data_IF_089481098609
#
_entry.id   IF_089481098609
#
_cell.length_a   1.000
_cell.length_b   1.000
_cell.length_c   1.000
_cell.angle_alpha   90.00
_cell.angle_beta   90.00
_cell.angle_gamma   90.00
#
_symmetry.space_group_name_H-M   'P 1'
#
loop_
_entity.id
_entity.type
_entity.pdbx_description
1 polymer ?
#
# COMPACT_ATOMS: atom_id res chain seq x y z
N UNK A 1 2.99 8.94 -8.23
CA UNK A 1 2.56 9.67 -7.11
C UNK A 1 3.60 10.86 -6.47
N UNK A 2 3.21 11.73 -6.20
CA UNK A 2 4.02 13.33 -6.11
C UNK A 2 5.01 13.41 -4.76
N UNK A 3 4.70 12.69 -3.57
CA UNK A 3 5.35 12.06 -2.67
C UNK A 3 6.62 11.42 -2.63
N UNK A 4 6.65 11.02 -3.77
CA UNK A 4 7.72 9.16 -3.75
C UNK A 4 8.63 10.03 -5.29
N UNK A 5 8.59 9.52 -6.02
CA UNK A 5 9.59 10.09 -7.26
C UNK A 5 9.02 10.50 -8.21
N UNK A 6 7.83 10.58 -8.08
CA UNK A 6 6.71 11.88 -8.91
C UNK A 6 7.06 11.38 -10.26
N UNK A 7 7.20 10.17 -10.70
CA UNK A 7 7.90 9.54 -12.07
C UNK A 7 6.22 8.72 -12.01
N UNK A 8 6.33 8.60 -13.98
CA UNK A 8 4.73 7.96 -14.29
C UNK A 8 5.27 6.58 -14.89
N UNK A 9 4.93 5.84 -15.00
CA UNK A 9 4.64 4.65 -16.23
C UNK A 9 3.40 4.58 -16.73
N UNK A 10 3.69 4.13 -18.59
CA UNK A 10 2.99 3.83 -19.58
C UNK A 10 2.17 2.49 -18.85
N UNK A 11 1.10 1.88 -18.79
CA UNK A 11 0.44 0.91 -17.87
C UNK A 11 -0.55 0.66 -19.32
N UNK A 12 -0.27 -1.01 -19.39
CA UNK A 12 -1.53 -1.73 -20.12
C UNK A 12 -1.46 -3.29 -19.52
N UNK A 13 -2.96 -3.86 -19.13
CA UNK A 13 -3.39 -5.37 -19.37
C UNK A 13 -2.40 -5.81 -20.07
N UNK A 14 -1.39 -7.36 -19.36
CA UNK A 14 -0.75 -8.11 -20.44
C UNK A 14 -1.63 -8.97 -21.36
N UNK A 15 -2.70 -8.88 -20.92
CA UNK A 15 -3.85 -9.85 -21.76
C UNK A 15 -4.33 -9.04 -23.16
N UNK A 16 -4.56 -7.47 -22.81
CA UNK A 16 -4.19 -6.23 -23.68
C UNK A 16 -3.18 -6.15 -24.42
N UNK A 17 -2.04 -6.79 -24.57
CA UNK A 17 -0.90 -6.19 -25.33
C UNK A 17 -0.70 -6.85 -26.58
N UNK A 18 -0.24 -6.03 -27.57
CA UNK A 18 0.01 -5.95 -28.86
C UNK A 18 1.25 -5.43 -29.55
N UNK A 19 1.94 -5.41 -30.60
CA UNK A 19 2.70 -4.85 -31.23
C UNK A 19 2.69 -3.69 -31.35
N UNK A 20 1.83 -2.97 -31.41
CA UNK A 20 1.17 -1.30 -31.22
C UNK A 20 1.44 -1.15 -30.15
N UNK A 21 0.82 -1.63 -29.07
CA UNK A 21 0.99 -0.98 -27.63
C UNK A 21 2.51 -1.29 -27.33
N UNK A 22 3.51 -2.14 -27.28
CA UNK A 22 4.69 -2.20 -27.15
C UNK A 22 5.62 -0.97 -28.10
N UNK A 23 5.12 -0.71 -29.33
CA UNK A 23 6.14 0.16 -30.48
C UNK A 23 5.72 1.37 -29.52
N UNK A 24 4.28 1.83 -28.62
CA UNK A 24 4.48 2.90 -28.04
C UNK A 24 4.73 3.38 -26.94
N UNK A 25 5.09 1.87 -25.88
CA UNK A 25 6.05 2.21 -25.12
C UNK A 25 7.39 2.68 -25.18
N UNK A 26 8.10 1.66 -26.58
CA UNK A 26 9.23 1.71 -26.61
C UNK A 26 9.68 3.05 -27.40
N UNK A 27 8.57 3.82 -28.19
CA UNK A 27 8.71 4.82 -28.71
C UNK A 27 8.38 6.32 -27.84
N UNK A 28 7.36 6.16 -27.42
CA UNK A 28 7.00 7.52 -26.57
C UNK A 28 7.78 7.30 -25.32
N UNK A 29 7.56 5.95 -24.48
CA UNK A 29 7.49 6.25 -22.88
C UNK A 29 9.12 5.96 -22.71
N UNK A 30 9.84 5.32 -23.56
CA UNK A 30 11.22 5.05 -23.47
C UNK A 30 12.04 4.26 -22.32
N UNK A 31 11.36 3.96 -21.61
CA UNK A 31 11.93 3.24 -20.79
C UNK A 31 12.15 1.89 -20.63
N UNK A 32 12.00 1.17 -19.23
CA UNK A 32 12.40 -0.51 -19.87
C UNK A 32 10.68 -1.00 -19.73
N UNK A 33 10.64 -1.90 -21.00
CA UNK A 33 9.12 -2.61 -20.85
C UNK A 33 9.40 -3.99 -20.32
N UNK A 34 8.63 -3.91 -19.04
CA UNK A 34 8.11 -4.83 -17.76
C UNK A 34 7.45 -5.31 -17.77
N UNK A 35 7.16 -7.13 -17.41
CA UNK A 35 6.17 -7.50 -17.39
C UNK A 35 5.71 -7.45 -15.65
N UNK A 36 4.65 -7.31 -15.40
CA UNK A 36 4.52 -7.48 -14.03
C UNK A 36 3.46 -8.50 -13.71
N UNK A 37 4.15 -9.28 -12.81
CA UNK A 37 3.59 -10.70 -12.99
C UNK A 37 3.10 -10.76 -11.12
N UNK A 38 2.06 -12.21 -10.92
CA UNK A 38 1.45 -12.15 -9.64
C UNK A 38 2.59 -13.44 -9.11
N UNK A 39 2.72 -13.66 -7.87
CA UNK A 39 3.69 -14.75 -7.66
C UNK A 39 3.46 -16.64 -8.00
N UNK A 40 2.27 -16.53 -8.13
CA UNK A 40 1.71 -17.70 -8.99
C UNK A 40 2.35 -17.97 -10.50
N UNK A 41 2.17 -17.24 -11.37
CA UNK A 41 2.66 -16.65 -12.55
C UNK A 41 4.21 -16.96 -12.73
N UNK A 42 4.83 -16.27 -11.77
CA UNK A 42 6.20 -16.91 -11.84
C UNK A 42 6.57 -18.40 -10.92
N UNK A 43 6.03 -18.45 -10.40
CA UNK A 43 5.95 -20.11 -9.96
C UNK A 43 5.83 -21.09 -10.78
N UNK A 44 4.38 -20.62 -12.04
CA UNK A 44 4.92 -21.51 -12.93
C UNK A 44 6.00 -21.32 -14.11
N UNK A 45 6.60 -20.45 -14.10
CA UNK A 45 7.41 -20.35 -14.88
C UNK A 45 8.57 -20.24 -14.97
N UNK A 46 8.82 -20.74 -13.05
CA UNK A 46 10.34 -20.87 -12.59
C UNK A 46 11.05 -20.21 -12.87
N UNK A 47 10.74 -18.96 -12.45
CA UNK A 47 11.53 -17.43 -12.84
C UNK A 47 12.03 -17.37 -11.47
N UNK A 48 13.60 -16.88 -11.75
CA UNK A 48 14.33 -17.15 -10.39
C UNK A 48 14.77 -15.39 -10.05
N UNK A 49 14.86 -14.87 -9.30
CA UNK A 49 15.03 -13.45 -9.14
C UNK A 49 16.73 -13.32 -10.02
N UNK A 50 16.82 -12.00 -10.48
CA UNK A 50 18.13 -11.48 -11.32
C UNK A 50 19.41 -11.26 -10.51
N UNK A 51 18.86 -10.94 -9.07
CA UNK A 51 19.78 -11.01 -8.11
C UNK A 51 19.37 -11.71 -6.63
N UNK A 52 20.29 -12.53 -6.12
CA UNK A 52 19.74 -12.88 -4.57
C UNK A 52 19.43 -11.81 -3.63
N UNK A 53 20.58 -10.91 -3.93
CA UNK A 53 20.18 -10.13 -2.86
C UNK A 53 20.14 -8.45 -3.38
N UNK A 54 18.72 -8.36 -3.39
CA UNK A 54 18.32 -6.87 -3.58
C UNK A 54 18.63 -5.63 -3.10
N UNK A 55 19.72 -4.94 -3.56
CA UNK A 55 20.25 -4.05 -3.08
C UNK A 55 19.87 -2.58 -3.45
N UNK A 56 19.16 -2.87 -4.66
CA UNK A 56 18.59 -1.55 -5.27
C UNK A 56 17.48 -0.78 -4.51
N UNK A 57 17.37 0.84 -4.69
CA UNK A 57 17.06 2.04 -3.52
C UNK A 57 15.53 1.55 -3.59
N UNK A 58 14.53 1.46 -4.60
CA UNK A 58 13.49 0.83 -4.60
C UNK A 58 12.96 -0.33 -4.54
N UNK A 59 13.86 -1.63 -4.15
CA UNK A 59 14.09 -2.85 -4.02
C UNK A 59 13.05 -3.39 -5.18
N UNK A 60 12.81 -2.84 -6.33
CA UNK A 60 11.78 -3.73 -7.12
C UNK A 60 12.25 -5.16 -7.62
N UNK A 61 11.70 -6.36 -7.50
CA UNK A 61 11.86 -7.99 -7.64
C UNK A 61 11.94 -8.01 -9.19
N UNK A 62 12.90 -7.43 -9.64
CA UNK A 62 13.51 -8.61 -11.01
C UNK A 62 13.55 -9.91 -11.09
N UNK A 63 13.17 -10.23 -12.02
CA UNK A 63 13.79 -11.43 -12.42
C UNK A 63 14.25 -11.27 -13.28
N UNK A 64 15.32 -13.04 -13.96
CA UNK A 64 15.89 -12.89 -15.39
C UNK A 64 14.83 -12.51 -16.51
N UNK A 65 15.56 -12.15 -17.36
CA UNK A 65 14.47 -11.87 -18.78
C UNK A 65 14.25 -13.36 -19.61
N UNK A 66 13.57 -12.63 -19.88
CA UNK A 66 12.72 -14.14 -20.76
C UNK A 66 12.34 -13.65 -21.98
N UNK A 67 12.43 -14.60 -23.16
CA UNK A 67 11.79 -14.84 -24.37
C UNK A 67 11.11 -16.16 -24.26
N UNK A 68 10.18 -15.54 -25.59
CA UNK A 68 9.19 -17.00 -25.80
C UNK A 68 10.32 -17.83 -26.56
N UNK A 69 10.16 -19.48 -26.51
CA UNK A 69 11.13 -20.54 -26.61
C UNK A 69 10.79 -20.58 -28.53
N UNK A 70 9.30 -20.05 -28.84
CA UNK A 70 9.41 -20.37 -30.25
C UNK A 70 8.32 -18.78 -30.91
N UNK A 71 8.42 -18.78 -31.86
CA UNK A 71 7.45 -17.91 -32.31
C UNK A 71 8.01 -16.47 -32.40
N UNK A 72 9.42 -16.10 -32.10
CA UNK A 72 10.09 -14.99 -32.09
C UNK A 72 10.95 -14.96 -33.14
N UNK A 73 12.08 -13.80 -33.59
CA UNK A 73 12.88 -13.78 -34.48
C UNK A 73 14.21 -13.65 -33.56
N UNK A 74 14.73 -12.44 -33.42
CA UNK A 74 15.66 -11.72 -32.48
C UNK A 74 15.20 -11.22 -31.00
N UNK A 75 14.21 -11.33 -30.69
CA UNK A 75 13.24 -11.35 -29.56
C UNK A 75 13.13 -9.55 -29.05
N UNK A 76 13.76 -8.88 -29.76
CA UNK A 76 13.96 -7.15 -29.20
C UNK A 76 12.76 -6.34 -30.31
N UNK A 77 12.54 -7.23 -31.60
CA UNK A 77 11.02 -6.36 -32.00
C UNK A 77 9.71 -6.12 -31.25
N UNK A 78 9.05 -5.06 -30.99
CA UNK A 78 8.03 -5.00 -30.55
C UNK A 78 6.72 -6.17 -30.86
N UNK A 79 6.84 -6.68 -31.84
CA UNK A 79 6.04 -7.94 -32.23
C UNK A 79 6.61 -8.70 -31.21
N UNK A 80 8.11 -9.32 -31.09
CA UNK A 80 8.54 -10.42 -30.51
C UNK A 80 8.09 -10.30 -29.16
N UNK A 81 8.53 -9.18 -28.36
CA UNK A 81 8.45 -8.72 -26.99
C UNK A 81 6.62 -8.81 -27.18
N UNK A 82 6.10 -8.59 -27.99
CA UNK A 82 4.04 -8.73 -27.45
C UNK A 82 4.05 -10.51 -27.19
N UNK A 83 4.46 -11.11 -28.08
CA UNK A 83 4.69 -12.64 -28.14
C UNK A 83 5.19 -12.92 -27.05
N UNK A 84 6.00 -12.98 -26.76
CA UNK A 84 6.82 -13.56 -25.36
C UNK A 84 6.14 -12.94 -24.16
N UNK A 85 5.42 -11.61 -23.70
CA UNK A 85 4.22 -11.21 -23.10
C UNK A 85 3.14 -12.48 -23.36
N UNK A 86 2.27 -12.10 -24.42
CA UNK A 86 1.22 -13.41 -24.22
C UNK A 86 1.39 -14.48 -23.99
N UNK A 87 2.55 -14.91 -24.58
CA UNK A 87 2.93 -16.80 -24.10
C UNK A 87 3.72 -16.76 -22.59
N UNK A 88 4.27 -15.86 -22.14
CA UNK A 88 4.21 -15.93 -20.58
C UNK A 88 2.77 -15.83 -19.76
N UNK A 89 1.59 -15.31 -20.45
CA UNK A 89 0.63 -14.57 -19.19
C UNK A 89 -0.71 -15.83 -19.47
N UNK A 90 -0.41 -16.56 -20.02
CA UNK A 90 -0.92 -17.96 -20.10
C UNK A 90 -1.30 -19.18 -19.41
N UNK A 91 -2.24 -19.42 -18.84
CA UNK A 91 -3.11 -20.10 -18.24
C UNK A 91 -2.06 -21.81 -17.48
N UNK A 92 -2.07 -21.86 -19.26
CA UNK A 92 -1.13 -23.61 -19.30
C UNK A 92 0.48 -22.84 -19.57
N UNK A 93 0.58 -21.69 -19.23
CA UNK A 93 2.50 -21.09 -19.63
C UNK A 93 3.02 -22.52 -18.62
N UNK A 94 4.42 -22.62 -18.84
CA UNK A 94 4.88 -23.60 -17.85
C UNK A 94 6.71 -22.88 -18.44
N UNK A 95 7.43 -23.70 -17.85
CA UNK A 95 8.84 -22.55 -17.55
C UNK A 95 9.84 -23.26 -19.24
N UNK A 96 9.23 -24.38 -19.88
CA UNK A 96 9.98 -24.72 -21.42
C UNK A 96 8.56 -23.85 -22.55
N UNK A 97 8.22 -23.18 -21.90
CA UNK A 97 7.54 -22.11 -23.40
C UNK A 97 8.24 -20.83 -23.36
N UNK A 98 9.17 -20.22 -22.34
CA UNK A 98 10.41 -19.38 -22.59
C UNK A 98 11.47 -20.35 -22.23
N UNK A 99 12.53 -19.04 -22.22
CA UNK A 99 13.82 -19.14 -22.63
C UNK A 99 14.33 -17.58 -21.46
N UNK A 100 15.64 -17.75 -21.42
CA UNK A 100 16.43 -16.99 -20.41
C UNK A 100 17.54 -16.72 -21.18
N UNK A 101 18.76 -15.52 -21.06
CA UNK A 101 17.78 -14.49 -20.90
C UNK A 101 16.92 -13.81 -22.34
N UNK A 102 16.00 -12.65 -22.20
CA UNK A 102 15.42 -12.30 -23.06
C UNK A 102 15.54 -10.85 -23.21
N UNK A 103 14.36 -10.37 -23.69
CA UNK A 103 14.23 -8.64 -24.03
C UNK A 103 13.02 -8.32 -23.30
N UNK A 104 12.49 -8.72 -22.09
CA UNK A 104 11.02 -8.99 -21.55
C UNK A 104 11.69 -9.01 -19.92
N UNK A 105 11.43 -8.36 -19.46
CA UNK A 105 11.66 -8.17 -17.95
C UNK A 105 10.57 -8.09 -16.84
N UNK A 106 10.32 -9.34 -16.67
CA UNK A 106 9.69 -9.59 -15.33
C UNK A 106 10.10 -9.19 -14.20
N UNK A 107 8.61 -8.86 -13.40
CA UNK A 107 8.48 -8.25 -11.81
C UNK A 107 8.07 -8.70 -11.42
N UNK A 108 8.30 -9.24 -9.81
CA UNK A 108 7.04 -9.82 -8.82
C UNK A 108 6.50 -8.47 -8.22
N UNK A 109 4.92 -8.53 -8.41
CA UNK A 109 4.21 -7.90 -7.49
C UNK A 109 4.37 -8.65 -6.07
N UNK A 110 3.82 -7.72 -5.29
CA UNK A 110 4.03 -8.34 -4.02
C UNK A 110 2.52 -8.78 -3.93
N UNK A 111 2.32 -10.02 -3.21
CA UNK A 111 0.67 -10.20 -2.72
C UNK A 111 -0.14 -8.90 -1.84
N UNK A 112 -1.27 -8.47 -2.16
CA UNK A 112 -1.59 -7.37 -1.62
C UNK A 112 -1.65 -6.16 -2.19
N UNK A 113 -0.77 -6.10 -3.38
CA UNK A 113 -0.69 -5.29 -4.45
C UNK A 113 -0.35 -3.81 -4.10
N UNK A 114 -1.19 -2.59 -4.11
CA UNK A 114 -0.48 -1.49 -3.71
C UNK A 114 -1.11 -1.03 -2.62
N UNK A 115 -1.91 -2.12 -1.53
CA UNK A 115 -2.08 -1.66 -0.13
C UNK A 115 -0.76 -2.67 1.13
N UNK A 116 0.64 -3.31 0.10
CA UNK A 116 1.00 -3.70 0.58
C UNK A 116 2.32 -2.63 0.41
N UNK A 117 2.82 -2.62 -0.75
CA UNK A 117 3.94 -1.89 -1.23
C UNK A 117 2.95 -1.03 -2.93
N UNK A 118 3.52 0.31 -2.37
CA UNK A 118 2.93 1.60 -3.45
C UNK A 118 3.66 1.40 -4.80
N UNK A 119 4.04 0.83 -5.28
CA UNK A 119 4.25 0.64 -6.52
C UNK A 119 4.07 0.69 -7.82
N UNK A 120 4.79 1.24 -8.54
CA UNK A 120 3.74 1.04 -10.34
C UNK A 120 3.42 -0.81 -10.73
N UNK A 121 4.57 -1.21 -10.07
CA UNK A 121 4.45 -2.89 -10.34
C UNK A 121 2.97 -3.40 -9.78
N UNK A 122 2.96 -3.13 -8.54
CA UNK A 122 2.19 -3.39 -7.68
C UNK A 122 0.32 -2.92 -8.42
N UNK A 123 0.52 -1.35 -8.50
CA UNK A 123 -0.59 -0.48 -9.19
C UNK A 123 -0.89 -1.30 -10.80
N UNK A 124 0.04 -1.40 -11.95
CA UNK A 124 -0.42 -1.99 -12.74
C UNK A 124 -1.12 -3.33 -12.68
N UNK A 125 -0.84 -4.78 -11.76
CA UNK A 125 -1.48 -5.68 -11.26
C UNK A 125 -2.67 -5.35 -11.05
N UNK A 126 -2.96 -4.80 -10.21
CA UNK A 126 -4.21 -4.41 -9.00
C UNK A 126 -5.25 -3.25 -9.95
N UNK A 127 -4.84 -3.01 -11.14
CA UNK A 127 -5.92 -2.06 -12.30
C UNK A 127 -5.67 -2.91 -13.21
N UNK A 128 -4.77 -4.00 -13.46
CA UNK A 128 -5.61 -5.27 -14.57
C UNK A 128 -6.39 -5.92 -13.92
N UNK A 129 -6.71 -6.24 -12.73
CA UNK A 129 -7.54 -6.96 -11.43
C UNK A 129 -8.96 -6.38 -11.78
N UNK A 130 -8.76 -5.32 -11.34
CA UNK A 130 -9.82 -3.81 -10.82
C UNK A 130 -10.37 -4.15 -12.62
N UNK A 131 -10.04 -3.82 -13.24
CA UNK A 131 -11.19 -3.97 -14.64
C UNK A 131 -11.00 -5.25 -15.54
N UNK A 132 -11.03 -6.25 -14.73
CA UNK A 132 -11.19 -7.67 -15.03
C UNK A 132 -10.18 -7.98 -16.36
N UNK A 133 -9.25 -7.80 -16.23
CA UNK A 133 -8.43 -8.30 -17.01
C UNK A 133 -7.01 -9.17 -17.14
N UNK A 134 -7.58 -9.44 -15.90
CA UNK A 134 -6.18 -11.01 -15.47
C UNK A 134 -5.43 -10.26 -14.37
N UNK A 135 -4.82 -11.00 -14.31
CA UNK A 135 -3.38 -10.78 -13.26
C UNK A 135 -2.13 -10.17 -13.30
N UNK A 136 -2.16 -9.46 -14.43
CA UNK A 136 -1.09 -9.33 -15.30
C UNK A 136 -0.87 -8.02 -16.12
N UNK A 137 0.42 -7.18 -16.05
CA UNK A 137 0.18 -6.39 -17.03
C UNK A 137 1.66 -5.66 -17.09
N UNK A 138 1.82 -4.41 -18.22
CA UNK A 138 2.91 -4.40 -18.92
C UNK A 138 3.25 -3.01 -18.60
N UNK A 139 4.20 -2.43 -18.06
CA UNK A 139 4.74 -1.32 -17.79
C UNK A 139 5.70 -0.67 -18.29
N UNK A 140 6.22 0.81 -18.64
CA UNK A 140 7.11 1.04 -19.17
C UNK A 140 7.29 3.35 -18.43
N UNK A 141 8.39 2.67 -17.91
CA UNK A 141 8.69 3.98 -17.46
C UNK A 141 8.80 5.06 -18.48
N UNK A 142 8.22 6.57 -18.30
CA UNK A 142 7.80 7.85 -19.20
C UNK A 142 9.37 8.80 -19.38
N UNK A 143 9.66 8.74 -20.09
CA UNK A 143 11.05 9.90 -20.45
C UNK A 143 11.13 11.34 -21.31
N UNK A 144 11.27 12.15 -21.15
CA UNK A 144 11.64 13.08 -21.85
C UNK A 144 12.41 12.91 -22.90
N UNK A 145 12.55 13.55 -24.21
CA UNK A 145 13.53 13.58 -25.25
C UNK A 145 14.86 13.87 -24.71
N UNK A 146 14.92 14.31 -23.35
CA UNK A 146 16.23 14.49 -23.31
C UNK A 146 16.97 13.65 -22.43
N UNK A 147 16.20 12.18 -22.18
CA UNK A 147 16.78 11.02 -21.38
C UNK A 147 16.13 11.43 -20.03
N UNK A 148 15.56 12.49 -19.57
CA UNK A 148 15.38 12.86 -17.76
C UNK A 148 14.34 12.32 -17.57
N UNK A 149 13.71 11.66 -16.53
CA UNK A 149 12.53 11.17 -16.22
C UNK A 149 11.32 11.92 -16.55
N UNK A 150 10.12 12.21 -17.01
CA UNK A 150 9.04 13.15 -17.22
C UNK A 150 8.43 12.83 -15.72
N UNK A 151 7.95 13.86 -15.19
CA UNK A 151 7.12 14.54 -13.82
C UNK A 151 6.56 15.72 -13.91
N UNK A 152 5.37 15.03 -13.02
CA UNK A 152 4.13 16.41 -12.62
C UNK A 152 3.67 16.68 -14.05
N UNK A 153 3.84 17.95 -14.34
CA UNK A 153 2.72 18.77 -15.47
C UNK A 153 3.47 18.30 -16.85
N UNK A 154 4.83 18.09 -16.65
CA UNK A 154 5.33 16.57 -18.05
C UNK A 154 4.28 15.44 -18.22
N UNK A 155 3.95 14.42 -17.05
CA UNK A 155 3.39 13.47 -17.35
C UNK A 155 1.63 13.76 -17.61
N UNK A 156 1.20 15.08 -17.37
CA UNK A 156 -0.04 15.37 -17.68
C UNK A 156 -0.42 16.02 -18.97
N UNK A 157 0.88 16.96 -19.44
CA UNK A 157 0.98 17.29 -20.90
C UNK A 157 1.13 16.06 -22.17
N UNK A 158 2.16 14.79 -21.74
CA UNK A 158 1.94 13.30 -22.00
C UNK A 158 0.91 13.01 -22.61
N UNK A 159 0.00 12.72 -21.39
CA UNK A 159 -1.32 12.26 -21.03
C UNK A 159 -2.22 12.77 -22.02
N UNK A 160 -1.89 13.95 -21.75
CA UNK A 160 -3.11 14.68 -23.18
C UNK A 160 -2.74 14.95 -24.57
N UNK A 161 -1.84 14.99 -24.73
CA UNK A 161 -1.08 14.91 -25.90
C UNK A 161 -1.38 13.67 -26.65
N UNK A 162 -1.24 12.55 -25.88
CA UNK A 162 -1.48 10.70 -26.28
C UNK A 162 -3.04 10.40 -25.84
N UNK A 163 -3.82 11.43 -25.37
CA UNK A 163 -5.26 10.59 -24.94
C UNK A 163 -5.47 9.72 -24.12
N UNK A 164 -4.30 9.80 -22.90
CA UNK A 164 -4.07 8.63 -22.38
C UNK A 164 -4.86 9.15 -20.88
N UNK A 165 -5.43 8.15 -20.19
CA UNK A 165 -6.57 8.33 -18.55
C UNK A 165 -4.78 8.20 -18.29
N UNK A 166 -4.43 8.96 -17.06
CA UNK A 166 -3.96 9.54 -15.72
C UNK A 166 -4.93 8.74 -14.06
N UNK A 167 -3.92 8.28 -13.70
CA UNK A 167 -4.25 7.88 -12.53
C UNK A 167 -2.93 8.54 -11.42
N UNK A 168 -3.51 8.22 -10.08
CA UNK A 168 -2.24 8.21 -8.48
C UNK A 168 -2.67 7.16 -8.04
N UNK A 169 -1.49 6.51 -7.63
CA UNK A 169 -1.20 5.31 -6.62
C UNK A 169 -2.13 5.45 -5.41
N UNK A 170 -2.11 6.91 -4.72
CA UNK A 170 -2.86 7.20 -4.03
C UNK A 170 -4.18 6.84 -4.26
N UNK A 171 -4.92 7.59 -5.00
CA UNK A 171 -6.37 7.36 -5.22
C UNK A 171 -6.66 6.11 -5.71
N UNK A 172 -5.91 5.01 -6.16
CA UNK A 172 -5.47 3.63 -6.34
C UNK A 172 -5.52 2.81 -4.86
N UNK A 173 -4.99 3.21 -3.90
CA UNK A 173 -4.95 2.96 -2.56
C UNK A 173 -6.07 3.28 -2.21
N UNK A 174 -6.61 4.38 -2.32
CA UNK A 174 -8.14 4.96 -1.42
C UNK A 174 -8.95 4.46 -1.85
N UNK A 175 -8.93 3.95 -2.70
CA UNK A 175 -10.26 3.29 -3.67
C UNK A 175 -10.32 1.52 -3.77
N UNK A 176 -9.38 1.18 -3.04
CA UNK A 176 -9.04 -0.19 -2.81
C UNK A 176 -9.53 -0.61 -1.31
N UNK A 177 -9.02 0.28 -0.22
CA UNK A 177 -9.16 0.76 1.06
C UNK A 177 -10.48 0.71 1.12
N UNK A 178 -11.49 1.24 0.42
CA UNK A 178 -12.84 1.76 0.03
C UNK A 178 -14.04 0.65 -0.36
N UNK A 179 -13.64 0.15 -1.13
CA UNK A 179 -14.13 -1.50 -1.78
C UNK A 179 -13.67 -2.64 -1.27
N UNK A 180 -13.01 -3.17 -0.81
CA UNK A 180 -12.36 -4.42 -0.28
C UNK A 180 -12.69 -4.43 1.51
N UNK A 181 -13.14 -5.25 1.84
CA UNK A 181 -13.36 -5.67 3.15
C UNK A 181 -12.17 -6.26 3.79
N UNK A 182 -11.17 -5.52 4.18
CA UNK A 182 -9.52 -6.01 4.55
C UNK A 182 -9.68 -6.34 5.95
N UNK A 183 -10.65 -6.64 7.12
CA UNK A 183 -10.57 -7.05 8.33
C UNK A 183 -11.76 -7.64 8.60
N UNK A 184 -11.50 -8.96 9.70
CA UNK A 184 -12.14 -9.91 10.31
C UNK A 184 -12.20 -9.41 11.78
N UNK A 185 -13.66 -9.75 12.07
CA UNK A 185 -13.68 -9.65 14.25
C UNK A 185 -13.12 -11.10 13.99
N UNK A 186 -12.14 -11.08 14.96
CA UNK A 186 -12.28 -12.67 15.80
C UNK A 186 -13.17 -13.11 16.50
N UNK A 187 -12.58 -12.15 17.59
CA UNK A 187 -13.30 -12.11 18.96
C UNK A 187 -13.30 -11.04 19.90
N UNK A 188 -14.10 -11.18 20.64
CA UNK A 188 -14.51 -9.82 21.91
C UNK A 188 -14.38 -10.54 22.85
N UNK A 189 -13.75 -9.90 24.18
CA UNK A 189 -13.35 -10.13 25.63
C UNK A 189 -13.88 -9.31 26.50
N UNK A 190 -13.63 -9.60 27.75
CA UNK A 190 -13.82 -8.35 28.61
C UNK A 190 -12.66 -8.01 29.53
N UNK A 191 -11.83 -6.95 29.46
CA UNK A 191 -10.58 -6.92 30.09
C UNK A 191 -10.80 -5.43 31.00
N UNK A 192 -9.79 -5.52 32.31
CA UNK A 192 -9.80 -4.31 33.10
C UNK A 192 -8.26 -3.73 33.00
N UNK A 193 -8.14 -2.40 33.05
CA UNK A 193 -6.95 -1.71 32.65
C UNK A 193 -7.33 -0.62 33.80
N UNK A 194 -6.20 -0.78 34.98
CA UNK A 194 -5.76 0.54 35.62
C UNK A 194 -7.74 0.57 36.37
N UNK A 195 -8.19 -0.36 37.11
CA UNK A 195 -9.31 -0.02 37.71
C UNK A 195 -10.34 -0.08 36.53
N UNK A 196 -10.78 -0.08 35.38
CA UNK A 196 -11.77 0.04 34.11
C UNK A 196 -12.34 -1.31 34.15
N UNK A 197 -13.23 -1.01 33.72
CA UNK A 197 -13.57 -2.20 32.32
C UNK A 197 -13.82 -1.80 30.72
N UNK A 198 -13.39 -2.43 30.65
CA UNK A 198 -13.27 -2.04 28.44
C UNK A 198 -13.52 -3.57 27.58
N UNK A 199 -14.31 -3.65 26.49
CA UNK A 199 -14.81 -4.40 26.07
C UNK A 199 -13.56 -4.44 25.04
N UNK A 200 -12.84 -5.68 24.87
CA UNK A 200 -11.90 -5.61 23.70
C UNK A 200 -12.15 -6.81 22.40
N UNK A 201 -12.34 -5.69 21.07
CA UNK A 201 -12.33 -7.06 20.15
C UNK A 201 -11.40 -6.50 19.35
N UNK A 202 -11.05 -7.56 18.69
CA UNK A 202 -9.91 -8.43 17.70
C UNK A 202 -10.48 -8.61 16.30
N UNK A 203 -9.23 -7.78 15.75
CA UNK A 203 -9.70 -7.92 14.14
C UNK A 203 -8.22 -8.34 13.77
N UNK A 204 -8.17 -9.50 12.74
CA UNK A 204 -7.29 -9.82 11.58
C UNK A 204 -7.37 -8.80 10.43
N UNK A 205 -6.37 -8.39 10.24
CA UNK A 205 -6.19 -7.86 8.47
C UNK A 205 -6.03 -9.06 7.94
N UNK A 206 -6.43 -9.03 6.74
CA UNK A 206 -6.63 -10.22 5.83
C UNK A 206 -5.32 -10.37 5.11
N UNK A 207 -4.93 -9.03 4.80
CA UNK A 207 -3.86 -8.92 3.78
C UNK A 207 -2.70 -9.60 3.96
N UNK A 208 -2.12 -9.69 5.65
CA UNK A 208 -1.05 -9.68 6.38
C UNK A 208 -1.05 -11.08 7.66
N UNK A 209 -2.74 -10.99 8.01
CA UNK A 209 -2.50 -11.93 8.90
C UNK A 209 -2.26 -11.70 10.38
N UNK A 210 -2.23 -9.93 10.52
CA UNK A 210 -1.53 -9.45 11.86
C UNK A 210 -3.04 -9.22 12.47
N UNK A 211 -2.80 -8.97 13.54
CA UNK A 211 -3.88 -8.75 14.91
C UNK A 211 -4.01 -7.82 15.01
N UNK A 212 -5.23 -6.88 15.06
CA UNK A 212 -5.48 -5.29 15.56
C UNK A 212 -6.84 -5.46 16.69
N UNK A 213 -6.86 -4.11 17.32
CA UNK A 213 -7.86 -4.65 18.14
C UNK A 213 -8.56 -3.43 19.02
N UNK A 214 -9.66 -3.01 19.43
CA UNK A 214 -10.04 -1.99 19.66
C UNK A 214 -10.57 -1.90 20.72
N UNK A 215 -9.78 -1.14 21.83
CA UNK A 215 -10.54 -1.14 23.27
C UNK A 215 -12.12 -0.40 23.58
N UNK A 216 -13.00 -0.46 23.88
CA UNK A 216 -14.41 -0.10 23.89
C UNK A 216 -14.19 0.20 25.69
N UNK A 217 -14.81 1.22 25.95
CA UNK A 217 -15.32 1.84 27.11
C UNK A 217 -17.31 2.08 26.68
N UNK A 218 -17.62 1.56 27.72
CA UNK A 218 -19.01 2.64 27.76
C UNK A 218 -19.81 1.65 26.58
N UNK A 219 -21.52 2.57 26.05
CA UNK A 219 -21.95 2.48 24.97
C UNK A 219 -22.07 3.31 24.01
N UNK A 220 -21.01 2.71 22.90
CA UNK A 220 -20.80 3.45 21.60
C UNK A 220 -21.88 3.46 21.39
N UNK A 221 -22.90 2.42 21.24
CA UNK A 221 -24.08 1.98 20.02
C UNK A 221 -24.96 3.83 20.29
N UNK A 222 -25.08 3.84 21.60
CA UNK A 222 -26.03 4.73 22.22
C UNK A 222 -25.54 6.29 21.75
N UNK A 223 -23.98 6.43 21.58
CA UNK A 223 -23.71 7.46 21.76
C UNK A 223 -23.43 8.13 20.49
N UNK A 224 -24.11 8.86 19.80
CA UNK A 224 -23.91 9.55 18.39
C UNK A 224 -22.22 10.24 18.12
N UNK A 225 -21.59 10.32 19.23
CA UNK A 225 -20.20 11.13 18.79
C UNK A 225 -19.47 10.49 19.64
N UNK A 226 -19.20 8.87 19.48
CA UNK A 226 -18.71 8.85 20.80
C UNK A 226 -16.70 9.46 20.20
N UNK A 227 -15.87 9.51 21.39
CA UNK A 227 -14.27 9.43 21.62
C UNK A 227 -14.06 8.29 20.70
N UNK A 228 -13.04 8.67 19.74
CA UNK A 228 -11.94 7.51 19.06
C UNK A 228 -10.46 7.82 19.27
N UNK A 229 -10.24 7.60 19.55
CA UNK A 229 -8.40 7.43 19.37
C UNK A 229 -7.77 6.19 18.41
N UNK A 230 -7.06 6.59 17.65
CA UNK A 230 -6.25 5.66 16.73
C UNK A 230 -4.39 6.07 17.12
N UNK A 231 -4.02 4.82 17.57
CA UNK A 231 -2.78 4.56 17.41
C UNK A 231 -1.53 3.27 16.44
N UNK A 232 -0.96 3.49 16.22
CA UNK A 232 -0.09 2.36 15.83
C UNK A 232 1.25 2.49 16.61
N UNK A 233 1.77 0.93 17.07
CA UNK A 233 2.20 0.54 17.98
C UNK A 233 3.46 0.59 17.07
N UNK A 234 4.77 1.35 17.94
CA UNK A 234 5.97 1.10 17.23
C UNK A 234 6.62 0.81 18.20
N UNK A 235 7.67 -0.80 18.63
CA UNK A 235 8.27 -1.18 19.43
C UNK A 235 9.14 -0.14 20.03
N UNK A 236 10.01 0.71 18.97
CA UNK A 236 11.46 1.04 19.40
C UNK A 236 10.84 2.43 20.03
N UNK A 237 9.93 4.14 19.75
CA UNK A 237 9.11 4.73 19.70
C UNK A 237 8.44 4.27 21.71
N UNK A 238 8.03 3.48 21.48
CA UNK A 238 7.11 3.39 22.67
C UNK A 238 7.53 2.54 23.92
N UNK A 239 8.80 1.69 23.86
CA UNK A 239 9.45 0.92 24.83
C UNK A 239 11.31 1.49 24.91
N UNK A 240 11.50 1.16 23.63
CA UNK A 240 12.89 1.83 24.23
C UNK A 240 13.60 3.86 24.11
N UNK A 241 12.44 4.34 23.65
CA UNK A 241 12.48 5.89 24.00
C UNK A 241 11.61 6.75 24.86
N UNK A 242 10.70 5.59 25.28
CA UNK A 242 9.79 6.05 26.57
C UNK A 242 10.02 6.97 27.69
N UNK A 243 11.24 7.16 27.96
CA UNK A 243 11.53 8.02 29.06
C UNK A 243 12.00 9.08 28.68
N UNK A 244 11.58 9.42 27.70
CA UNK A 244 11.28 11.05 26.87
C UNK A 244 10.41 11.10 26.50
N UNK A 245 9.35 10.05 26.32
CA UNK A 245 8.38 10.71 25.37
C UNK A 245 6.77 9.78 26.49
N UNK A 246 6.19 10.32 26.73
CA UNK A 246 4.83 9.65 27.31
C UNK A 246 4.09 8.80 26.75
N UNK A 247 4.05 7.63 27.39
CA UNK A 247 3.24 6.49 26.54
C UNK A 247 2.38 6.46 25.82
N UNK A 248 1.49 6.56 24.60
CA UNK A 248 0.65 6.89 24.16
C UNK A 248 -0.77 6.35 24.16
N UNK A 249 -0.01 5.24 25.08
CA UNK A 249 -1.11 4.44 25.57
C UNK A 249 -1.98 4.63 26.69
N UNK A 250 -1.14 4.81 27.31
CA UNK A 250 -0.93 5.20 29.18
C UNK A 250 -2.17 6.54 28.97
N UNK A 251 -1.10 7.47 28.14
CA UNK A 251 -2.32 9.00 28.50
C UNK A 251 -3.42 8.86 27.77
N UNK A 252 -3.46 7.50 26.63
CA UNK A 252 -5.35 7.77 26.28
C UNK A 252 -5.96 7.28 27.52
N UNK A 253 -5.84 5.61 27.94
CA UNK A 253 -6.63 5.65 29.25
C UNK A 253 -6.37 6.51 30.11
N UNK A 254 -5.62 7.39 30.64
CA UNK A 254 -5.86 7.98 31.25
C UNK A 254 -6.61 9.33 31.30
N UNK A 255 -7.06 9.72 29.73
CA UNK A 255 -8.37 10.33 29.37
C UNK A 255 -9.09 9.60 29.30
N UNK A 256 -9.48 8.03 28.85
CA UNK A 256 -10.38 7.98 28.68
C UNK A 256 -11.35 7.70 30.49
N UNK A 257 -10.68 7.93 31.16
CA UNK A 257 -11.51 7.78 33.18
C UNK A 257 -12.20 9.05 32.92
N UNK A 258 -11.87 10.29 32.26
CA UNK A 258 -13.23 11.17 32.43
C UNK A 258 -13.73 11.37 31.67
N UNK A 259 -13.83 9.81 31.01
CA UNK A 259 -15.33 9.86 29.66
C UNK A 259 -16.11 9.06 29.15
N UNK A 260 -17.04 8.54 28.81
CA UNK A 260 -17.90 8.00 29.03
C UNK A 260 -17.50 6.54 28.33
N UNK A 261 -17.89 7.35 26.72
CA UNK A 261 -18.20 6.34 25.61
C UNK A 261 -16.54 6.55 24.88
N UNK A 262 -15.99 5.71 24.51
CA UNK A 262 -14.61 5.69 24.32
C UNK A 262 -13.92 4.63 23.21
N UNK A 263 -13.15 4.95 22.59
CA UNK A 263 -12.76 3.90 21.30
C UNK A 263 -11.54 4.17 21.17
N UNK A 264 -10.43 2.90 21.81
CA UNK A 264 -8.56 2.93 21.51
C UNK A 264 -8.98 2.05 20.30
N UNK A 265 -8.86 2.46 19.22
CA UNK A 265 -8.29 1.81 18.15
C UNK A 265 -6.31 1.63 17.89
N UNK A 266 -6.06 0.29 18.07
CA UNK A 266 -4.32 -0.18 18.22
C UNK A 266 -4.28 -0.94 17.21
N UNK A 267 -3.85 -0.10 16.04
CA UNK A 267 -3.26 -0.65 14.99
C UNK A 267 -1.76 -1.30 15.01
N UNK A 268 -1.24 -2.52 14.92
CA UNK A 268 -0.23 -3.25 14.39
C UNK A 268 0.69 -2.90 13.78
N UNK A 269 2.13 -2.50 14.14
CA UNK A 269 3.04 -1.67 12.98
C UNK A 269 3.19 -3.30 12.82
N UNK A 270 3.34 -3.67 11.32
CA UNK A 270 3.49 -4.66 10.47
C UNK A 270 4.91 -4.63 9.76
N UNK A 271 5.23 -3.51 9.56
CA UNK A 271 7.13 -3.52 9.07
C UNK A 271 7.83 -4.28 9.42
N UNK A 272 8.66 -5.13 8.81
CA UNK A 272 9.75 -6.04 9.59
C UNK A 272 11.13 -4.98 9.47
N UNK A 273 11.32 -4.08 9.15
CA UNK A 273 12.41 -3.06 9.36
C UNK A 273 11.97 -2.16 10.08
N UNK A 274 10.93 -2.33 10.74
CA UNK A 274 10.18 -1.18 12.00
C UNK A 274 11.35 -0.39 12.68
N UNK A 275 12.14 -1.41 13.11
CA UNK A 275 13.28 -1.15 14.61
C UNK A 275 14.47 -0.64 13.73
N UNK A 276 14.99 -0.83 12.80
CA UNK A 276 15.88 -0.15 12.34
C UNK A 276 15.75 1.16 11.15
N UNK A 277 14.71 1.02 10.68
CA UNK A 277 14.31 2.15 10.39
C UNK A 277 13.27 3.94 11.62
N UNK A 278 13.09 3.02 12.38
CA UNK A 278 13.11 3.65 13.57
C UNK A 278 14.23 4.65 14.07
N UNK A 279 15.19 4.10 14.47
CA UNK A 279 16.96 4.03 14.86
C UNK A 279 17.54 4.90 13.87
N UNK A 280 17.32 4.61 12.42
CA UNK A 280 17.90 5.53 11.33
C UNK A 280 17.96 6.76 11.18
N UNK A 281 16.27 6.93 11.73
CA UNK A 281 15.49 8.44 11.64
C UNK A 281 15.72 9.30 12.93
N UNK A 282 16.25 8.41 13.90
CA UNK A 282 16.57 9.04 15.15
C UNK A 282 17.96 9.81 15.43
N UNK A 283 18.91 8.97 14.83
CA UNK A 283 20.36 9.36 14.62
C UNK A 283 20.74 10.57 13.69
N UNK A 284 19.48 10.57 12.44
CA UNK A 284 19.74 11.62 11.21
C UNK A 284 19.44 12.76 12.04
N UNK A 285 18.08 13.01 13.24
CA UNK A 285 17.40 13.95 13.74
C UNK A 285 16.11 14.36 11.98
N UNK A 286 16.57 13.43 11.27
CA UNK A 286 15.38 13.31 9.87
C UNK A 286 14.64 12.35 10.87
N UNK A 287 13.13 12.60 11.48
CA UNK A 287 12.15 11.73 11.19
C UNK A 287 11.43 11.49 9.96
N UNK A 288 11.97 10.44 9.69
CA UNK A 288 11.47 9.71 8.61
C UNK A 288 10.12 9.82 8.57
N UNK A 289 9.49 11.05 7.22
CA UNK A 289 8.05 11.30 7.53
C UNK A 289 7.31 9.56 6.79
N UNK A 290 6.87 8.82 7.86
CA UNK A 290 6.28 8.01 7.75
C UNK A 290 5.55 7.99 6.19
N UNK A 291 5.93 7.05 5.32
CA UNK A 291 5.31 7.51 3.87
C UNK A 291 4.19 7.65 4.25
N UNK A 292 3.58 8.99 3.13
CA UNK A 292 1.90 9.01 2.78
C UNK A 292 1.46 8.10 3.18
N UNK A 293 1.82 6.94 2.23
CA UNK A 293 1.45 5.50 1.82
C UNK A 293 1.02 4.92 2.68
N UNK A 294 2.00 4.45 3.90
CA UNK A 294 2.00 4.22 5.48
C UNK A 294 0.54 4.45 6.21
N UNK A 295 0.76 6.00 6.21
CA UNK A 295 -0.07 6.89 6.78
C UNK A 295 -1.85 6.34 6.44
N UNK A 296 -2.28 6.25 4.69
CA UNK A 296 -2.96 6.02 4.28
C UNK A 296 -3.31 4.61 4.26
N UNK A 297 -2.19 3.76 4.46
CA UNK A 297 -2.98 2.76 4.79
C UNK A 297 -3.61 1.72 6.43
N UNK A 298 -2.60 2.57 7.26
CA UNK A 298 -2.96 2.67 8.93
C UNK A 298 -4.34 3.38 8.58
N UNK A 299 -4.45 4.52 8.05
CA UNK A 299 -5.62 5.12 8.56
C UNK A 299 -7.47 4.43 7.70
N UNK A 300 -7.04 3.60 6.81
CA UNK A 300 -7.70 2.80 5.93
C UNK A 300 -7.91 1.81 7.15
N UNK A 301 -7.16 0.81 7.51
CA UNK A 301 -7.45 -0.39 8.59
C UNK A 301 -8.10 0.35 10.05
N UNK A 302 -7.83 1.81 10.31
CA UNK A 302 -8.47 2.20 11.59
C UNK A 302 -9.93 2.41 10.86
N UNK A 303 -10.18 3.47 9.51
CA UNK A 303 -11.46 3.40 9.47
C UNK A 303 -12.60 2.03 8.87
N UNK A 304 -11.52 1.12 8.62
CA UNK A 304 -13.00 -0.21 8.31
C UNK A 304 -12.93 -0.80 9.78
N UNK A 305 -12.37 -0.55 11.08
CA UNK A 305 -12.46 -0.80 12.29
C UNK A 305 -13.62 -0.28 12.81
N UNK A 306 -13.62 1.06 12.87
CA UNK A 306 -14.25 2.09 13.33
C UNK A 306 -15.64 1.95 12.48
N UNK A 307 -15.65 1.27 10.79
CA UNK A 307 -17.00 1.22 10.26
C UNK A 307 -17.63 -0.22 10.79
N UNK A 308 -16.69 -0.94 11.32
CA UNK A 308 -17.33 -2.17 11.95
C UNK A 308 -17.86 -2.38 13.36
N UNK A 309 -17.06 -1.40 14.11
CA UNK A 309 -17.76 -0.80 15.41
C UNK A 309 -19.23 0.00 15.28
N UNK A 310 -19.82 0.28 13.53
CA UNK A 310 -21.01 0.86 13.70
C UNK A 310 -20.63 2.12 13.84
N UNK A 311 -19.70 2.98 14.11
CA UNK A 311 -19.73 4.02 14.30
C UNK A 311 -19.37 5.00 13.05
N UNK A 312 -20.31 5.99 12.60
CA UNK A 312 -20.96 7.19 11.62
C UNK A 312 -19.94 8.65 11.75
N UNK A 313 -20.11 9.13 12.91
CA UNK A 313 -19.93 9.77 13.75
C UNK A 313 -19.15 9.82 15.08
N UNK A 314 -17.95 10.68 14.93
CA UNK A 314 -16.96 10.73 15.90
C UNK A 314 -16.76 12.18 16.64
N UNK A 315 -15.90 11.80 17.60
CA UNK A 315 -14.99 12.82 18.05
C UNK A 315 -13.56 12.37 18.40
N UNK A 316 -12.73 12.70 17.00
CA UNK A 316 -11.48 12.32 17.34
C UNK A 316 -10.45 12.83 18.00
N UNK A 317 -9.78 11.73 18.83
CA UNK A 317 -9.27 12.11 19.88
C UNK A 317 -7.56 11.92 19.35
N UNK A 318 -6.79 13.28 19.13
CA UNK A 318 -5.61 13.54 18.75
C UNK A 318 -4.22 14.09 19.80
N UNK A 319 -2.69 14.09 19.31
CA UNK A 319 -1.81 14.52 20.21
C UNK A 319 -1.55 15.91 19.46
N UNK A 320 -2.08 15.90 18.10
CA UNK A 320 -1.99 17.48 17.67
C UNK A 320 -3.22 17.86 16.31
N UNK A 321 -3.72 18.55 15.93
CA UNK A 321 -4.57 18.70 14.92
C UNK A 321 -4.07 18.18 13.52
N UNK A 322 -4.78 17.14 12.96
CA UNK A 322 -4.56 16.78 12.10
C UNK A 322 -5.51 16.77 10.82
N UNK A 323 -5.09 16.95 9.77
CA UNK A 323 -6.10 16.94 8.49
C UNK A 323 -5.86 15.58 8.16
N UNK A 324 -7.28 14.82 8.62
CA UNK A 324 -7.77 13.56 7.61
C UNK A 324 -8.06 13.58 6.58
N UNK A 325 -7.90 12.90 5.98
CA UNK A 325 -8.50 12.43 4.21
C UNK A 325 -9.03 11.38 4.52
N UNK A 326 -10.25 11.44 3.42
CA UNK A 326 -10.66 9.89 2.79
C UNK A 326 -11.60 9.36 3.59
N UNK A 327 -12.15 9.49 5.09
CA UNK A 327 -12.91 9.16 6.43
C UNK A 327 -14.38 9.37 5.41
N UNK A 328 -14.89 9.92 4.65
CA UNK A 328 -16.01 10.39 4.14
C UNK A 328 -16.17 9.13 3.26
N UNK A 329 -15.08 8.17 2.57
CA UNK A 329 -15.27 7.02 1.79
C UNK A 329 -16.17 6.56 2.44
N UNK A 330 -15.11 6.06 3.76
CA UNK A 330 -16.16 5.03 4.67
C UNK A 330 -17.53 5.37 5.54
N UNK A 331 -18.16 6.54 4.97
CA UNK A 331 -19.02 7.24 5.84
C UNK A 331 -18.72 7.52 7.02
N UNK A 332 -17.85 7.80 7.61
CA UNK A 332 -17.46 8.40 8.81
C UNK A 332 -16.94 9.82 8.78
N UNK A 333 -18.07 10.46 9.75
CA UNK A 333 -17.62 12.04 10.04
C UNK A 333 -16.94 12.40 11.24
N UNK A 334 -16.09 13.30 11.35
CA UNK A 334 -15.48 13.81 12.56
C UNK A 334 -16.19 14.79 12.53
N UNK A 335 -16.85 14.83 13.37
CA UNK A 335 -17.90 16.03 14.71
C UNK A 335 -16.91 17.41 15.17
N UNK A 336 -15.78 16.68 16.10
CA UNK A 336 -14.72 17.45 16.37
C UNK A 336 -13.33 16.64 16.72
N UNK A 337 -12.16 17.57 16.63
CA UNK A 337 -10.85 17.07 16.95
C UNK A 337 -10.68 17.61 18.86
N UNK A 338 -10.30 16.45 19.52
CA UNK A 338 -9.79 16.79 21.10
C UNK A 338 -8.42 16.50 21.47
N UNK A 339 -7.82 17.12 21.54
CA UNK A 339 -6.21 17.70 21.43
C UNK A 339 -6.05 16.62 23.28
N UNK A 340 -5.19 15.36 23.17
CA UNK A 340 -4.72 15.62 24.54
C UNK A 340 -3.73 15.98 24.71
N UNK A 341 -3.49 17.06 26.21
CA UNK A 341 -2.15 17.42 26.79
C UNK A 341 -1.31 16.87 27.16
N UNK A 342 -0.19 16.44 27.61
CA UNK A 342 0.42 15.75 28.20
C UNK A 342 0.73 16.91 28.97
N UNK A 343 0.58 15.78 30.10
CA UNK A 343 1.50 16.50 31.48
C UNK A 343 2.22 15.46 31.00
N UNK A 344 3.46 15.66 32.04
CA UNK A 344 4.74 15.00 32.15
C UNK A 344 4.05 14.39 33.69
N UNK A 345 3.89 12.93 32.89
CA UNK A 345 4.09 11.91 34.49
C UNK A 345 5.42 11.85 34.63
N UNK A 346 5.58 12.44 35.88
CA UNK A 346 7.15 11.56 37.02
C UNK A 346 6.38 10.64 37.22
#
# INVERSE_FOLDING_TARGET
DESRENEGDLVIPATKVSAKSINFMAKYGRGLICLALNQNQINKLNLQLMSPSNNSRTQTAFTVSIEAKKGVTTGISAHDRAHTIRTAIRDNAKSKDIVSPGHVFPLISKNGGVLVRAGHTEASVDISKLSKCGSSAVICEIMNDDGTMAKGKQLMNFAKKHKLKLGKIDDLIAYRLNQEKLIKHKKSSNIKIKKQNYNIKIFENLLDGSENFALIKGNIKKNKNPRVRVISSNIVKNYLMGEKLPNSFNATIEYFKNHKDCVLIFIRDTNLKSVSETLRGYKSKKFYKDGQDRLIRNYGIGAQIIKALGIKNMILVTRSKKKVIGLDGYGIKITKQEIIKWKNFV
#
